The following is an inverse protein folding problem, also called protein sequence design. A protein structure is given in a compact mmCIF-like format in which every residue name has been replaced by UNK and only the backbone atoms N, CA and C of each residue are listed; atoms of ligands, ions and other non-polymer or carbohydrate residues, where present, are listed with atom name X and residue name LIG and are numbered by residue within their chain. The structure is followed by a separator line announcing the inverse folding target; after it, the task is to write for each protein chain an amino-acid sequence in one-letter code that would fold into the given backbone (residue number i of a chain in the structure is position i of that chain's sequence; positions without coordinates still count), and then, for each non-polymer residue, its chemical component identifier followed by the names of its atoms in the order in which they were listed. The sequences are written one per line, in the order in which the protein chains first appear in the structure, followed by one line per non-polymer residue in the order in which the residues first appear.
data_IF_904534338210
#
_entry.id   IF_904534338210
#
_cell.length_a   1.000
_cell.length_b   1.000
_cell.length_c   1.000
_cell.angle_alpha   90.00
_cell.angle_beta   90.00
_cell.angle_gamma   90.00
#
_symmetry.space_group_name_H-M   'P 1'
#
loop_
_entity.id
_entity.type
_entity.pdbx_description
1 polymer ?
#
# COMPACT_ATOMS: atom_id res chain seq x y z
N UNK A 1 15.46 -15.40 -0.29
CA UNK A 1 14.17 -16.30 0.44
C UNK A 1 12.68 -15.37 -0.74
N UNK A 2 12.16 -15.50 -1.18
CA UNK A 2 10.51 -14.59 -1.64
C UNK A 2 10.19 -14.64 -1.07
N UNK A 3 8.93 -13.59 -0.17
CA UNK A 3 7.71 -12.93 0.09
C UNK A 3 6.83 -12.51 -0.58
N UNK A 4 6.24 -13.33 -1.20
CA UNK A 4 5.03 -12.34 -2.01
C UNK A 4 4.19 -13.46 -2.47
N UNK A 5 2.84 -13.89 -2.65
CA UNK A 5 1.92 -14.49 -2.88
C UNK A 5 1.78 -15.01 -4.75
N UNK A 6 2.07 -15.71 -4.71
CA UNK A 6 2.30 -15.89 -6.70
C UNK A 6 3.37 -14.94 -7.48
N UNK A 7 3.98 -14.66 -6.97
CA UNK A 7 5.41 -13.42 -7.40
C UNK A 7 6.39 -14.33 -8.41
N UNK A 8 6.44 -13.89 -9.56
CA UNK A 8 7.43 -14.54 -10.77
C UNK A 8 8.56 -13.99 -10.36
N UNK A 9 9.06 -13.17 -9.49
CA UNK A 9 10.36 -12.87 -8.79
C UNK A 9 11.30 -13.99 -8.60
N UNK A 10 11.37 -15.54 -8.06
CA UNK A 10 12.01 -16.36 -7.82
C UNK A 10 12.28 -16.77 -9.39
N UNK A 11 11.52 -16.97 -10.67
CA UNK A 11 11.87 -17.45 -11.87
C UNK A 11 12.47 -16.14 -12.69
N UNK A 12 12.66 -14.70 -12.17
CA UNK A 12 13.08 -13.65 -12.70
C UNK A 12 14.78 -14.20 -12.24
N UNK A 13 14.78 -14.13 -10.53
CA UNK A 13 16.00 -14.23 -10.40
C UNK A 13 17.09 -15.53 -10.80
N UNK A 14 16.06 -16.57 -10.78
CA UNK A 14 16.78 -17.78 -11.63
C UNK A 14 17.43 -17.77 -12.83
N UNK A 15 16.61 -16.71 -13.65
CA UNK A 15 16.99 -16.49 -14.96
C UNK A 15 17.94 -15.53 -15.33
N UNK A 16 18.27 -14.26 -14.19
CA UNK A 16 19.13 -13.64 -14.14
C UNK A 16 20.67 -14.41 -14.43
N UNK A 17 20.70 -15.53 -13.69
CA UNK A 17 22.58 -16.48 -13.96
C UNK A 17 23.44 -15.54 -12.99
N UNK A 18 22.72 -15.21 -11.97
CA UNK A 18 24.01 -14.86 -10.88
C UNK A 18 24.77 -15.99 -10.55
N UNK A 19 25.74 -15.82 -10.38
CA UNK A 19 26.80 -16.91 -10.08
C UNK A 19 26.72 -17.59 -8.52
N UNK A 20 26.26 -16.61 -8.03
CA UNK A 20 26.12 -16.83 -6.42
C UNK A 20 25.08 -17.80 -6.28
N UNK A 21 24.03 -17.45 -6.54
CA UNK A 21 22.48 -17.87 -6.58
C UNK A 21 22.30 -18.98 -7.22
N UNK A 22 22.75 -19.82 -6.15
CA UNK A 22 22.15 -21.26 -6.31
C UNK A 22 20.88 -22.03 -5.55
N UNK A 23 20.68 -21.06 -4.53
CA UNK A 23 19.09 -21.91 -4.19
C UNK A 23 17.72 -20.90 -3.50
N UNK A 24 17.29 -20.84 -4.60
CA UNK A 24 15.67 -19.50 -4.23
C UNK A 24 14.58 -20.33 -3.64
N UNK A 25 14.19 -19.91 -2.32
CA UNK A 25 13.48 -20.38 -1.68
C UNK A 25 12.07 -18.99 -1.67
N UNK A 26 10.71 -19.89 -2.04
CA UNK A 26 9.80 -18.91 -2.15
C UNK A 26 8.14 -18.96 -1.82
N UNK A 27 8.08 -18.52 -0.30
CA UNK A 27 6.90 -18.95 0.23
C UNK A 27 5.40 -18.97 -0.31
N UNK A 28 4.48 -19.91 -0.35
CA UNK A 28 3.51 -20.10 -0.59
C UNK A 28 2.81 -20.64 0.06
N UNK A 29 2.13 -19.93 1.45
CA UNK A 29 1.27 -20.18 2.50
C UNK A 29 0.25 -21.07 1.68
N UNK A 30 -0.68 -20.54 0.85
CA UNK A 30 -1.55 -21.48 0.42
C UNK A 30 -1.32 -22.08 -0.53
N UNK A 31 -2.05 -23.61 -0.38
CA UNK A 31 -1.66 -24.68 -0.95
C UNK A 31 -2.54 -24.83 -2.43
N UNK A 32 -2.69 -24.04 -2.88
CA UNK A 32 -4.11 -24.05 -4.55
C UNK A 32 -3.17 -23.02 -5.14
N UNK A 33 -2.30 -21.99 -4.49
CA UNK A 33 -1.61 -21.27 -5.03
C UNK A 33 -0.22 -21.80 -5.34
N UNK A 34 0.61 -22.78 -4.48
CA UNK A 34 1.32 -23.22 -4.29
C UNK A 34 1.68 -24.14 -5.83
N UNK A 35 0.45 -25.27 -5.54
CA UNK A 35 -0.06 -26.06 -6.89
C UNK A 35 0.62 -25.72 -8.15
N UNK A 36 -0.29 -24.47 -8.31
CA UNK A 36 -0.34 -23.46 -9.85
C UNK A 36 1.21 -23.10 -9.82
N UNK A 37 1.62 -23.08 -8.73
CA UNK A 37 3.33 -22.42 -8.98
C UNK A 37 4.05 -23.28 -9.19
N UNK A 38 4.03 -24.31 -8.64
CA UNK A 38 4.79 -26.11 -8.98
C UNK A 38 4.63 -25.80 -10.79
N UNK A 39 3.32 -26.11 -10.84
CA UNK A 39 3.14 -26.24 -12.64
C UNK A 39 3.46 -24.81 -13.56
N UNK A 40 3.77 -23.74 -13.01
CA UNK A 40 4.64 -22.90 -13.71
C UNK A 40 6.28 -23.24 -13.68
N UNK A 41 6.49 -23.48 -12.42
CA UNK A 41 7.56 -23.55 -12.52
C UNK A 41 8.03 -25.15 -13.57
N UNK A 42 7.10 -26.14 -13.47
CA UNK A 42 7.96 -27.04 -13.99
C UNK A 42 7.60 -26.98 -16.12
N UNK A 43 6.81 -25.83 -16.26
CA UNK A 43 6.69 -25.21 -17.52
C UNK A 43 8.06 -24.15 -17.96
N UNK A 44 8.77 -23.62 -17.03
CA UNK A 44 10.00 -22.77 -17.35
C UNK A 44 10.80 -23.48 -16.32
N UNK A 45 11.69 -24.39 -17.50
CA UNK A 45 12.67 -24.91 -17.18
C UNK A 45 14.29 -23.25 -16.44
N UNK A 46 14.81 -24.00 -15.45
CA UNK A 46 15.56 -22.87 -14.67
C UNK A 46 16.73 -23.16 -15.48
N UNK A 47 18.01 -21.94 -15.56
CA UNK A 47 19.42 -22.80 -15.81
C UNK A 47 20.30 -23.36 -14.92
N UNK A 48 20.91 -24.08 -15.48
CA UNK A 48 21.65 -25.38 -14.71
C UNK A 48 22.62 -24.75 -13.42
N UNK A 49 22.12 -25.26 -12.49
CA UNK A 49 22.75 -24.52 -11.17
C UNK A 49 21.95 -23.94 -10.15
N UNK A 50 20.77 -22.93 -10.13
CA UNK A 50 19.53 -22.63 -9.33
C UNK A 50 18.76 -23.34 -9.19
N UNK A 51 18.00 -23.64 -7.97
CA UNK A 51 16.91 -24.81 -7.95
C UNK A 51 16.22 -23.29 -6.75
N UNK A 52 15.02 -23.99 -7.45
CA UNK A 52 14.07 -23.07 -6.73
C UNK A 52 12.82 -23.84 -6.18
N UNK A 53 13.08 -24.00 -4.91
CA UNK A 53 12.39 -24.67 -3.46
C UNK A 53 10.83 -23.76 -3.25
N UNK A 54 9.46 -24.03 -3.02
CA UNK A 54 8.34 -23.41 -2.67
C UNK A 54 8.19 -24.22 -1.63
N UNK A 55 8.37 -23.31 -0.43
CA UNK A 55 7.95 -23.51 1.14
C UNK A 55 6.54 -23.29 1.04
N UNK A 56 5.68 -24.67 1.63
CA UNK A 56 4.03 -24.11 1.56
C UNK A 56 3.90 -24.15 3.50
N UNK A 57 4.43 -22.96 3.85
CA UNK A 57 4.21 -22.64 5.55
C UNK A 57 4.31 -21.30 5.40
N UNK A 58 3.51 -21.02 7.05
CA UNK A 58 3.86 -19.58 7.24
C UNK A 58 4.98 -18.86 7.51
N UNK A 59 5.36 -17.46 7.09
CA UNK A 59 6.78 -17.48 7.54
C UNK A 59 7.17 -17.91 9.05
N UNK A 60 6.23 -17.51 10.09
CA UNK A 60 6.48 -17.95 11.14
C UNK A 60 6.98 -19.20 11.91
N UNK A 61 6.24 -20.02 10.29
CA UNK A 61 6.72 -21.51 10.81
C UNK A 61 7.62 -22.13 10.27
N UNK A 62 8.17 -21.12 9.02
CA UNK A 62 9.66 -21.50 8.87
C UNK A 62 10.52 -22.03 9.63
N UNK A 63 11.48 -22.94 9.27
CA UNK A 63 13.04 -23.68 9.92
C UNK A 63 13.67 -23.71 9.57
N UNK A 64 14.72 -23.63 10.22
CA UNK A 64 16.11 -23.95 9.61
C UNK A 64 16.42 -25.54 8.34
N UNK A 65 15.50 -26.83 9.10
CA UNK A 65 15.40 -27.62 8.25
C UNK A 65 14.05 -27.26 7.01
N UNK A 66 13.80 -26.10 7.24
CA UNK A 66 13.11 -25.97 5.75
C UNK A 66 14.37 -25.71 4.49
N UNK A 67 15.18 -25.09 5.11
CA UNK A 67 16.13 -24.18 3.86
C UNK A 67 17.44 -25.58 3.65
N UNK A 68 17.21 -26.94 3.58
CA UNK A 68 18.18 -27.69 4.14
C UNK A 68 17.58 -28.75 2.99
N UNK A 69 17.14 -28.86 2.16
CA UNK A 69 16.51 -30.03 1.71
C UNK A 69 17.57 -30.65 0.19
N UNK A 70 18.67 -31.35 0.80
CA UNK A 70 19.77 -31.57 -0.16
C UNK A 70 21.17 -31.63 0.32
N UNK A 71 21.80 -30.85 1.31
CA UNK A 71 23.09 -30.57 1.76
C UNK A 71 23.26 -31.24 2.89
N UNK A 72 24.69 -31.68 3.51
CA UNK A 72 24.66 -32.04 4.80
C UNK A 72 25.14 -31.11 5.84
N UNK A 73 24.10 -31.57 6.74
CA UNK A 73 24.39 -30.70 7.67
C UNK A 73 25.50 -30.06 8.53
N UNK A 74 26.55 -29.56 8.12
CA UNK A 74 27.29 -28.90 8.66
C UNK A 74 26.86 -27.34 8.08
N UNK A 75 26.78 -26.65 9.23
CA UNK A 75 26.44 -24.95 9.25
C UNK A 75 24.86 -24.52 8.39
N UNK A 76 23.83 -24.43 9.54
CA UNK A 76 22.76 -24.81 8.88
C UNK A 76 22.64 -22.98 7.78
N UNK A 77 22.18 -23.50 6.55
CA UNK A 77 22.44 -22.24 5.25
C UNK A 77 21.42 -21.19 5.52
N UNK A 78 21.82 -20.13 6.19
CA UNK A 78 21.43 -19.08 6.36
C UNK A 78 20.77 -18.41 4.83
N UNK A 79 19.65 -17.24 5.59
CA UNK A 79 19.08 -16.73 4.28
C UNK A 79 20.15 -15.29 4.28
N UNK A 80 20.40 -15.41 2.58
CA UNK A 80 21.55 -14.17 2.28
C UNK A 80 20.53 -12.85 2.22
N UNK A 81 19.43 -13.29 1.40
CA UNK A 81 18.22 -12.12 0.95
C UNK A 81 16.75 -12.66 1.31
N UNK A 82 16.22 -11.59 1.51
CA UNK A 82 14.54 -11.52 1.75
C UNK A 82 14.10 -10.65 0.42
N UNK A 83 13.36 -11.16 -0.19
CA UNK A 83 13.11 -10.08 -1.91
C UNK A 83 11.40 -10.38 -1.69
N UNK A 84 10.76 -9.06 -2.43
CA UNK A 84 9.57 -9.20 -2.54
C UNK A 84 9.32 -8.22 -3.17
N UNK A 85 7.75 -8.35 -3.77
CA UNK A 85 7.43 -7.56 -4.58
C UNK A 85 6.03 -7.09 -3.66
N UNK A 86 5.92 -6.65 -2.87
CA UNK A 86 5.17 -6.99 -1.36
C UNK A 86 4.04 -7.08 -2.26
N UNK A 87 3.07 -8.16 -2.20
CA UNK A 87 2.01 -8.39 -2.51
C UNK A 87 0.87 -9.75 -1.95
N UNK A 88 0.15 -9.65 -1.71
CA UNK A 88 -0.67 -10.92 -0.70
C UNK A 88 -1.93 -11.09 -1.24
N UNK A 89 -2.45 -11.84 -1.41
CA UNK A 89 -4.04 -11.92 -2.07
C UNK A 89 -4.77 -11.59 -1.29
N UNK A 90 -4.64 -11.63 -0.03
CA UNK A 90 -5.98 -10.63 1.14
C UNK A 90 -5.53 -9.83 1.02
N UNK A 91 -4.45 -9.31 0.91
CA UNK A 91 -4.52 -7.41 0.59
C UNK A 91 -5.51 -6.37 -0.12
N UNK A 92 -6.21 -5.72 0.66
CA UNK A 92 -7.62 -4.73 0.63
C UNK A 92 -6.65 -3.66 0.39
N UNK A 93 -6.44 -2.99 1.78
CA UNK A 93 -5.59 -1.62 1.43
C UNK A 93 -4.36 -1.48 0.92
N UNK A 94 -3.22 -0.44 0.66
CA UNK A 94 -2.11 -0.69 0.53
C UNK A 94 -1.17 -0.45 0.94
N UNK A 95 -1.55 -0.75 2.56
CA UNK A 95 -0.89 -0.94 3.63
C UNK A 95 -0.32 -2.57 3.97
N UNK A 96 -1.69 -2.90 3.69
CA UNK A 96 -1.53 -4.51 4.02
C UNK A 96 -0.46 -5.33 3.71
N UNK A 97 0.10 -4.81 2.83
CA UNK A 97 1.52 -5.30 1.92
C UNK A 97 2.47 -5.11 3.14
N UNK A 98 2.31 -4.50 3.72
CA UNK A 98 3.12 -4.65 4.93
C UNK A 98 3.53 -5.62 5.68
N UNK A 99 2.26 -6.71 5.60
CA UNK A 99 3.10 -8.31 5.65
C UNK A 99 4.05 -8.48 5.25
N UNK A 100 4.61 -8.34 4.29
CA UNK A 100 6.26 -8.92 4.08
C UNK A 100 7.08 -8.17 5.08
N UNK A 101 7.24 -7.03 5.98
CA UNK A 101 7.74 -6.70 7.48
C UNK A 101 7.80 -7.64 8.36
N UNK A 102 6.41 -8.34 8.14
CA UNK A 102 5.78 -9.06 9.87
C UNK A 102 6.89 -10.77 8.94
N UNK A 103 6.74 -10.80 7.89
CA UNK A 103 7.33 -12.18 7.24
C UNK A 103 8.83 -12.15 7.31
N UNK A 104 9.46 -11.27 7.00
CA UNK A 104 11.19 -10.89 6.98
C UNK A 104 11.19 -11.04 8.55
N UNK A 105 10.34 -10.24 9.43
CA UNK A 105 10.74 -10.31 11.00
C UNK A 105 10.64 -11.61 11.97
N UNK A 106 9.59 -12.28 11.21
CA UNK A 106 9.49 -14.00 11.63
C UNK A 106 11.08 -14.16 11.20
N UNK A 107 11.23 -14.24 10.09
CA UNK A 107 12.49 -14.88 9.33
C UNK A 107 13.52 -14.49 9.85
N UNK A 108 13.70 -13.62 10.70
CA UNK A 108 15.08 -13.06 11.11
C UNK A 108 15.96 -13.79 12.01
N UNK A 109 15.86 -14.73 12.43
CA UNK A 109 16.73 -15.88 13.26
C UNK A 109 17.33 -16.75 12.29
N UNK A 110 16.43 -17.12 10.56
CA UNK A 110 17.40 -17.87 9.77
C UNK A 110 18.04 -16.62 8.95
N UNK A 111 17.99 -15.46 9.23
CA UNK A 111 18.76 -14.30 8.24
C UNK A 111 20.32 -14.46 8.50
N UNK A 112 21.35 -14.49 7.33
CA UNK A 112 22.59 -13.79 7.83
C UNK A 112 22.45 -12.27 9.09
N UNK A 113 23.79 -11.81 9.16
CA UNK A 113 23.91 -10.73 9.57
C UNK A 113 23.96 -9.40 8.44
N UNK A 114 24.23 -9.75 7.46
CA UNK A 114 24.40 -9.11 6.83
C UNK A 114 23.23 -9.16 5.16
N UNK A 115 22.51 -9.69 5.88
CA UNK A 115 21.43 -9.85 4.74
C UNK A 115 20.30 -9.10 4.65
N UNK A 116 20.57 -8.91 3.03
CA UNK A 116 19.66 -8.24 2.31
C UNK A 116 18.12 -8.26 2.17
N UNK A 117 17.22 -7.02 2.06
CA UNK A 117 15.99 -6.82 2.74
C UNK A 117 15.66 -5.85 1.28
N UNK A 118 15.03 -6.81 0.48
CA UNK A 118 14.04 -5.76 -0.66
C UNK A 118 12.68 -5.83 -0.89
N UNK A 119 11.60 -4.53 -0.52
CA UNK A 119 11.92 -3.64 -0.27
C UNK A 119 12.79 -3.75 1.12
N UNK A 120 13.78 -2.71 0.97
CA UNK A 120 14.29 -2.18 2.55
C UNK A 120 13.65 -0.99 3.32
N UNK A 121 12.81 -0.47 2.43
CA UNK A 121 11.90 0.64 3.30
C UNK A 121 10.30 0.93 2.53
N UNK A 122 9.55 1.44 3.11
CA UNK A 122 8.28 1.71 2.62
C UNK A 122 7.84 2.88 3.40
N UNK A 123 6.83 3.74 2.55
CA UNK A 123 6.71 5.13 2.96
C UNK A 123 5.11 5.19 2.12
N UNK A 124 4.38 5.41 3.32
CA UNK A 124 3.02 5.68 3.14
C UNK A 124 2.72 6.97 2.87
N UNK A 125 2.14 7.37 1.71
CA UNK A 125 2.25 8.53 0.56
C UNK A 125 0.81 8.66 0.72
N UNK A 126 0.69 10.51 1.09
CA UNK A 126 -0.73 11.48 0.97
C UNK A 126 -0.47 12.03 -0.47
N UNK A 127 -1.69 12.46 -1.04
CA UNK A 127 -2.01 13.91 -1.93
C UNK A 127 -3.59 14.35 -1.44
N UNK A 128 -3.68 15.55 -0.95
CA UNK A 128 -5.05 16.01 -1.47
C UNK A 128 -5.72 16.12 -3.12
N UNK A 129 -6.93 15.76 -3.03
CA UNK A 129 -7.64 16.04 -4.48
C UNK A 129 -8.63 16.31 -4.56
N UNK A 130 -8.82 17.07 -5.97
CA UNK A 130 -10.61 17.33 -6.81
C UNK A 130 -10.85 16.62 -7.46
N UNK A 131 -11.55 14.67 -7.29
CA UNK A 131 -12.30 14.04 -7.84
C UNK A 131 -13.37 15.03 -8.44
N UNK A 132 -13.23 14.46 -9.85
CA UNK A 132 -14.63 15.28 -11.00
C UNK A 132 -15.73 14.40 -10.90
N UNK A 133 -15.62 13.21 -10.15
CA UNK A 133 -17.21 12.18 -9.93
C UNK A 133 -17.47 11.56 -8.70
N UNK A 134 -16.10 11.09 -8.26
CA UNK A 134 -15.84 10.01 -7.60
C UNK A 134 -16.37 10.96 -5.85
N UNK A 135 -16.38 11.41 -5.85
CA UNK A 135 -16.39 12.03 -4.16
C UNK A 135 -18.43 11.91 -4.23
N UNK A 136 -19.53 12.16 -5.18
CA UNK A 136 -20.20 12.04 -5.16
C UNK A 136 -21.05 10.63 -4.44
N UNK A 137 -20.27 9.81 -4.73
CA UNK A 137 -20.69 8.31 -3.74
C UNK A 137 -21.09 8.53 -2.34
N UNK A 138 -20.18 9.53 -1.70
CA UNK A 138 -20.81 9.96 -0.32
C UNK A 138 -21.11 11.35 0.07
N UNK A 139 -21.30 12.12 -1.00
CA UNK A 139 -21.82 13.17 -1.35
C UNK A 139 -23.48 13.15 -0.59
N UNK A 140 -24.13 13.71 0.29
CA UNK A 140 -25.56 14.04 0.91
C UNK A 140 -25.88 14.91 -0.76
N UNK A 141 -27.07 13.53 -1.01
CA UNK A 141 -28.28 13.52 -2.08
C UNK A 141 -29.11 15.21 -2.12
N UNK A 142 -29.39 15.62 -0.71
CA UNK A 142 -29.95 16.89 -0.47
C UNK A 142 -31.97 16.51 -1.28
N UNK A 143 -31.61 17.41 -1.97
CA UNK A 143 -33.48 17.50 -3.29
C UNK A 143 -32.93 16.94 -4.25
N UNK A 144 -33.91 15.76 -4.62
CA UNK A 144 -33.91 15.34 -6.27
C UNK A 144 -34.87 15.32 -6.98
N UNK A 145 -35.16 15.73 -7.79
CA UNK A 145 -36.84 15.81 -8.78
C UNK A 145 -37.84 16.33 -7.59
N UNK A 146 -37.36 17.47 -6.76
CA UNK A 146 -37.97 18.03 -5.72
C UNK A 146 -38.61 17.23 -4.77
N UNK A 147 -38.24 16.12 -4.35
CA UNK A 147 -38.06 14.90 -3.48
C UNK A 147 -37.15 15.58 -2.29
N UNK A 148 -37.58 16.09 -1.30
CA UNK A 148 -36.06 16.08 0.32
C UNK A 148 -36.27 14.63 0.21
N UNK A 149 -34.83 14.36 0.14
CA UNK A 149 -33.83 13.27 0.39
C UNK A 149 -33.50 13.27 2.21
N UNK A 150 -33.28 14.57 2.31
CA UNK A 150 -32.12 15.40 3.69
C UNK A 150 -32.40 14.73 4.88
N UNK A 151 -33.14 13.68 5.08
CA UNK A 151 -34.02 12.35 6.03
C UNK A 151 -32.77 11.56 6.05
N UNK A 152 -32.08 10.99 5.00
CA UNK A 152 -31.61 9.67 4.69
C UNK A 152 -29.99 10.06 5.05
N UNK A 153 -29.77 11.50 3.99
CA UNK A 153 -28.68 12.07 4.62
C UNK A 153 -28.00 12.37 5.60
N UNK A 154 -29.03 12.69 6.81
CA UNK A 154 -28.87 12.31 7.97
C UNK A 154 -28.61 11.11 8.67
N UNK A 155 -28.92 9.96 7.83
CA UNK A 155 -28.96 8.91 9.05
C UNK A 155 -27.09 7.98 8.33
N UNK A 156 -26.81 8.51 7.32
CA UNK A 156 -26.03 8.15 6.67
C UNK A 156 -24.84 9.03 7.15
N UNK A 157 -24.95 10.27 7.34
CA UNK A 157 -24.08 10.94 7.82
C UNK A 157 -23.91 11.10 9.69
N UNK A 158 -24.45 10.32 10.77
CA UNK A 158 -24.68 9.53 11.68
C UNK A 158 -23.41 8.62 11.98
N UNK A 159 -23.75 7.30 11.02
CA UNK A 159 -23.46 6.39 10.97
C UNK A 159 -21.87 6.99 10.43
N UNK A 160 -21.55 7.50 10.18
CA UNK A 160 -19.86 8.17 9.49
C UNK A 160 -19.44 9.33 10.67
N UNK A 161 -20.01 9.35 11.53
CA UNK A 161 -19.62 11.03 12.23
C UNK A 161 -19.69 10.17 13.76
N UNK A 162 -19.92 8.97 14.12
CA UNK A 162 -19.79 8.52 15.15
C UNK A 162 -18.30 7.78 15.61
N UNK A 163 -17.47 7.47 14.22
CA UNK A 163 -16.44 6.95 14.29
C UNK A 163 -15.10 8.13 14.20
N UNK A 164 -14.64 8.12 15.18
CA UNK A 164 -13.41 9.16 15.59
C UNK A 164 -12.29 8.68 14.22
N UNK A 165 -12.13 7.79 13.49
CA UNK A 165 -11.44 6.95 12.87
C UNK A 165 -11.82 6.36 11.04
N UNK A 166 -12.35 7.43 10.57
CA UNK A 166 -12.94 6.87 9.20
C UNK A 166 -11.91 6.01 8.26
N UNK A 167 -12.58 4.80 8.37
CA UNK A 167 -11.96 4.07 7.34
C UNK A 167 -11.60 4.68 5.78
N UNK A 168 -10.69 4.43 5.18
CA UNK A 168 -10.47 4.89 3.78
C UNK A 168 -10.89 3.96 2.81
N UNK A 169 -11.74 4.13 1.54
CA UNK A 169 -12.12 3.42 1.02
C UNK A 169 -11.34 2.71 -0.50
N UNK A 170 -11.39 1.89 -0.94
CA UNK A 170 -10.47 1.62 -1.76
C UNK A 170 -11.32 1.91 -2.96
N UNK A 171 -10.21 2.21 -4.21
CA UNK A 171 -10.77 3.10 -5.31
C UNK A 171 -9.88 2.57 -6.97
N UNK A 172 -10.01 1.79 -7.41
CA UNK A 172 -9.13 1.82 -8.74
C UNK A 172 -8.94 3.47 -9.25
N UNK A 173 -8.34 4.47 -8.87
CA UNK A 173 -7.88 5.33 -9.31
C UNK A 173 -7.70 6.42 -10.62
N UNK A 174 -6.84 5.24 -11.55
CA UNK A 174 -6.65 5.40 -13.01
C UNK A 174 -8.73 5.56 -13.61
N UNK A 175 -9.41 4.60 -13.29
CA UNK A 175 -10.62 5.27 -13.67
C UNK A 175 -11.50 6.52 -13.35
N UNK A 176 -11.02 7.18 -12.57
CA UNK A 176 -11.27 8.54 -12.08
C UNK A 176 -10.33 9.64 -11.91
N UNK A 177 -10.92 10.20 -12.53
CA UNK A 177 -10.05 11.99 -13.34
C UNK A 177 -9.90 12.60 -11.80
N UNK A 178 -8.91 13.11 -11.33
CA UNK A 178 -8.73 13.80 -10.07
C UNK A 178 -7.63 14.86 -10.37
N UNK A 179 -7.85 15.86 -9.34
CA UNK A 179 -6.79 16.92 -9.46
C UNK A 179 -5.87 17.63 -8.14
N UNK A 180 -4.53 17.70 -8.37
CA UNK A 180 -3.57 17.70 -7.17
C UNK A 180 -4.53 19.26 -6.52
N UNK A 181 -4.81 19.27 -5.41
CA UNK A 181 -5.50 20.38 -4.29
C UNK A 181 -3.91 20.46 -3.68
N UNK A 182 -3.10 19.69 -3.16
CA UNK A 182 -2.07 19.91 -2.66
C UNK A 182 -0.84 19.37 -3.60
N UNK A 183 1.15 19.48 -2.86
CA UNK A 183 1.80 17.99 -3.22
C UNK A 183 1.22 16.94 -2.47
N UNK A 184 2.63 15.91 -2.83
CA UNK A 184 2.74 14.69 -2.56
C UNK A 184 3.23 15.02 -1.30
N UNK A 185 2.65 14.46 0.14
CA UNK A 185 3.40 13.95 1.72
C UNK A 185 3.53 12.92 1.81
N UNK A 186 4.85 12.60 2.43
CA UNK A 186 5.18 11.17 3.10
C UNK A 186 4.57 11.13 4.83
N UNK A 187 3.68 10.43 5.01
CA UNK A 187 2.65 10.75 5.94
C UNK A 187 3.51 9.51 6.82
N UNK A 188 4.01 8.67 6.56
CA UNK A 188 4.81 7.47 7.37
C UNK A 188 5.93 7.14 6.81
N UNK A 189 7.24 6.24 7.84
CA UNK A 189 8.16 5.43 6.54
C UNK A 189 8.31 4.43 7.78
N UNK A 190 8.69 3.10 7.10
CA UNK A 190 9.03 1.88 7.83
C UNK A 190 10.02 1.45 7.48
N UNK A 191 10.82 1.10 8.36
CA UNK A 191 12.37 0.29 7.63
C UNK A 191 12.34 -0.76 8.17
N UNK A 192 11.94 -1.29 6.61
CA UNK A 192 11.80 -2.51 6.60
C UNK A 192 12.92 -3.81 6.40
N UNK A 193 14.17 -3.03 7.31
CA UNK A 193 15.31 -4.00 7.72
C UNK A 193 14.98 -3.72 8.71
N UNK A 194 14.73 -3.17 9.92
CA UNK A 194 14.60 -2.90 11.13
C UNK A 194 13.51 -4.11 11.90
N UNK A 195 13.49 -4.74 13.00
CA UNK A 195 12.46 -5.66 13.54
C UNK A 195 11.16 -4.78 13.72
N UNK A 196 9.95 -5.03 13.00
CA UNK A 196 8.54 -4.62 13.44
C UNK A 196 8.66 -4.52 15.19
N UNK A 197 8.51 -2.57 15.23
CA UNK A 197 8.09 -2.40 16.69
C UNK A 197 7.17 -2.83 17.38
N UNK A 198 7.49 -3.05 19.10
CA UNK A 198 6.58 -3.64 19.94
C UNK A 198 5.67 -2.78 20.24
N UNK A 199 5.85 -1.17 20.01
CA UNK A 199 4.69 -0.04 20.33
C UNK A 199 3.87 0.41 18.87
N UNK A 200 2.81 0.90 18.75
CA UNK A 200 2.12 1.67 17.89
C UNK A 200 3.06 3.07 17.25
N UNK A 201 3.28 3.32 16.26
CA UNK A 201 3.63 4.26 15.76
C UNK A 201 2.39 5.46 15.26
N UNK A 202 2.62 6.57 15.88
CA UNK A 202 1.74 7.62 15.72
C UNK A 202 1.93 8.40 15.34
N UNK A 203 1.85 9.37 14.14
CA UNK A 203 2.80 10.82 13.30
C UNK A 203 1.55 11.81 13.12
N UNK A 204 1.68 12.79 13.45
CA UNK A 204 0.81 14.10 12.89
C UNK A 204 1.29 14.73 12.42
N UNK A 205 0.41 15.64 11.51
CA UNK A 205 1.29 17.06 10.49
C UNK A 205 0.41 17.49 9.53
N UNK A 206 0.70 18.57 9.05
CA UNK A 206 -0.15 19.60 8.18
C UNK A 206 -0.01 18.80 6.62
N UNK A 207 -1.20 18.95 5.68
CA UNK A 207 -1.08 18.81 4.43
C UNK A 207 -1.24 20.67 3.69
N UNK A 208 -1.01 21.26 3.72
CA UNK A 208 -0.64 22.52 3.13
C UNK A 208 -1.65 22.22 1.49
N UNK A 209 -2.92 23.10 1.31
CA UNK A 209 -3.50 23.10 0.29
C UNK A 209 -2.96 24.26 -0.89
N UNK A 210 -2.00 23.68 -1.53
CA UNK A 210 -1.29 25.00 -2.59
C UNK A 210 -1.92 25.52 -3.69
N UNK A 211 -2.77 24.59 -4.12
CA UNK A 211 -3.00 24.84 -5.34
C UNK A 211 -5.05 25.69 -5.24
N UNK A 212 -5.05 26.75 -5.97
CA UNK A 212 -6.44 27.32 -5.55
C UNK A 212 -7.01 26.20 -6.30
N UNK A 213 -8.96 26.47 -6.14
CA UNK A 213 -9.95 25.89 -6.57
C UNK A 213 -9.96 26.17 -8.04
N UNK A 214 -10.43 24.57 -8.80
CA UNK A 214 -11.02 25.14 -9.97
C UNK A 214 -12.18 25.73 -10.31
N UNK A 215 -12.12 26.21 -11.69
CA UNK A 215 -13.10 27.29 -11.61
C UNK A 215 -14.32 26.37 -12.09
N UNK A 216 -15.24 26.70 -11.07
CA UNK A 216 -16.63 25.67 -10.94
C UNK A 216 -17.39 26.07 -12.43
N UNK A 217 -17.71 24.37 -12.98
CA UNK A 217 -18.78 24.07 -13.39
C UNK A 217 -19.89 24.29 -12.83
N UNK A 218 -21.09 24.32 -13.68
CA UNK A 218 -22.77 24.34 -12.46
C UNK A 218 -22.71 23.29 -11.31
N UNK A 219 -22.13 22.50 -10.81
CA UNK A 219 -22.20 21.62 -10.01
C UNK A 219 -21.35 21.85 -8.46
N UNK A 220 -21.97 21.73 -7.41
CA UNK A 220 -21.47 21.99 -5.86
C UNK A 220 -20.90 21.15 -6.31
N UNK A 221 -19.46 21.52 -5.89
CA UNK A 221 -17.80 20.45 -5.21
C UNK A 221 -16.86 20.46 -5.92
N UNK A 222 -17.18 20.59 -7.61
CA UNK A 222 -15.95 20.79 -8.64
C UNK A 222 -14.99 21.88 -8.56
N UNK A 223 -13.99 21.20 -8.22
CA UNK A 223 -12.62 22.35 -8.00
C UNK A 223 -11.98 22.22 -6.48
N UNK A 224 -13.06 21.85 -5.57
CA UNK A 224 -12.83 21.93 -4.11
C UNK A 224 -11.82 20.79 -3.75
N UNK A 225 -11.44 20.78 -2.94
CA UNK A 225 -10.49 19.26 -1.88
C UNK A 225 -12.31 18.50 -1.52
N UNK A 226 -11.75 17.45 -2.01
CA UNK A 226 -13.15 16.49 -1.84
C UNK A 226 -12.48 15.32 -0.94
N UNK A 227 -11.07 14.67 -1.05
CA UNK A 227 -10.82 13.59 -0.41
C UNK A 227 -9.29 13.79 -0.27
N UNK A 228 -8.74 12.94 0.20
CA UNK A 228 -7.58 12.96 0.57
C UNK A 228 -7.30 10.95 0.18
N UNK A 229 -6.49 11.10 -1.23
CA UNK A 229 -5.24 9.93 -1.54
C UNK A 229 -4.61 9.38 -0.51
N UNK A 230 -4.33 7.72 -0.48
CA UNK A 230 -3.49 7.29 -0.05
C UNK A 230 -2.98 6.13 -0.56
N UNK A 231 -1.25 5.90 -0.26
CA UNK A 231 -0.58 4.39 -0.98
C UNK A 231 0.49 4.22 -0.97
N UNK A 232 1.44 3.64 -1.28
CA UNK A 232 2.30 2.98 -0.50
C UNK A 232 3.76 3.01 -1.58
N UNK A 233 4.88 3.37 -1.33
CA UNK A 233 5.67 3.32 -2.36
C UNK A 233 6.85 2.51 -1.37
N UNK A 234 7.61 1.54 -1.98
CA UNK A 234 8.59 0.80 -1.44
C UNK A 234 9.57 0.92 -2.36
N UNK A 235 10.83 1.48 -1.39
CA UNK A 235 12.43 1.52 -1.81
C UNK A 235 12.87 -0.06 -2.32
N UNK A 236 13.60 -0.03 -3.23
CA UNK A 236 13.55 -1.28 -3.47
C UNK A 236 15.35 -1.62 -3.58
N UNK A 237 16.20 0.13 -4.13
CA UNK A 237 17.36 0.22 -3.90
C UNK A 237 17.35 1.62 -3.73
N UNK A 238 18.90 2.26 -3.47
CA UNK A 238 18.88 3.74 -3.12
C UNK A 238 18.73 4.33 -4.23
N UNK A 239 18.20 3.34 -5.28
CA UNK A 239 17.97 4.36 -7.14
C UNK A 239 16.53 3.97 -7.43
N UNK A 240 15.92 3.20 -6.93
CA UNK A 240 15.27 2.53 -7.67
C UNK A 240 13.49 2.25 -6.28
N UNK A 241 12.64 3.17 -6.60
CA UNK A 241 11.33 2.90 -5.79
C UNK A 241 9.92 2.23 -6.81
N UNK A 242 9.28 1.51 -6.39
CA UNK A 242 7.98 1.50 -6.81
C UNK A 242 6.66 2.04 -6.16
N UNK A 243 6.02 2.24 -6.93
CA UNK A 243 4.67 2.48 -6.50
C UNK A 243 3.31 2.22 -6.54
N UNK A 244 2.61 2.05 -5.41
CA UNK A 244 1.12 1.51 -5.61
C UNK A 244 -0.15 2.32 -6.52
N UNK A 245 0.56 3.73 -6.16
CA UNK A 245 -0.35 4.95 -6.92
C UNK A 245 0.29 6.07 -7.37
N UNK A 246 0.71 7.50 -7.27
CA UNK A 246 0.99 8.13 -8.11
C UNK A 246 2.09 8.14 -9.19
N UNK A 247 2.00 7.50 -10.11
CA UNK A 247 3.02 7.52 -11.09
C UNK A 247 3.79 8.73 -11.36
N UNK A 248 3.22 9.75 -11.92
CA UNK A 248 4.13 11.20 -11.92
C UNK A 248 3.30 12.07 -11.09
N UNK A 249 5.09 12.80 -10.34
CA UNK A 249 4.40 14.07 -9.56
C UNK A 249 3.66 14.47 -10.22
N UNK A 250 2.64 15.64 -9.84
CA UNK A 250 1.84 16.67 -10.14
C UNK A 250 2.54 17.85 -11.24
N UNK A 251 2.80 18.32 -12.24
CA UNK A 251 3.33 19.19 -12.67
C UNK A 251 2.28 20.40 -12.50
N UNK A 252 1.40 20.53 -12.16
CA UNK A 252 0.37 21.67 -11.71
C UNK A 252 -0.89 21.12 -11.05
N UNK A 253 -1.44 22.56 -11.10
CA UNK A 253 -2.58 22.49 -10.06
C UNK A 253 -3.46 21.84 -11.24
N UNK A 254 -3.73 22.28 -12.72
CA UNK A 254 -4.73 21.77 -13.29
C UNK A 254 -4.29 20.32 -14.13
N UNK A 255 -3.29 19.68 -13.42
CA UNK A 255 -2.87 18.52 -14.60
C UNK A 255 -3.75 16.88 -13.68
N UNK A 256 -3.70 15.94 -14.52
CA UNK A 256 -4.90 15.00 -14.37
C UNK A 256 -3.74 13.96 -13.72
N UNK A 257 -4.44 13.80 -12.48
CA UNK A 257 -3.42 12.76 -11.71
C UNK A 257 -3.58 11.26 -12.30
N UNK A 258 -1.97 10.70 -12.75
CA UNK A 258 -1.83 9.63 -13.36
C UNK A 258 -1.41 8.89 -12.18
N UNK A 259 -2.65 7.42 -11.89
CA UNK A 259 -2.33 6.10 -11.46
C UNK A 259 -1.70 5.43 -11.71
N UNK A 260 -1.50 4.19 -10.92
CA UNK A 260 -0.92 2.48 -11.32
C UNK A 260 -2.45 2.29 -11.86
N UNK A 261 -2.51 1.35 -12.73
CA UNK A 261 -3.54 1.16 -13.12
C UNK A 261 -3.64 -0.26 -12.38
N UNK A 262 -2.72 -0.96 -11.32
CA UNK A 262 -2.51 -2.23 -11.59
C UNK A 262 -2.97 -3.06 -9.71
N UNK A 263 -2.84 -1.51 -9.20
CA UNK A 263 -3.30 -1.31 -7.85
C UNK A 263 -4.83 -0.34 -7.25
N UNK A 264 -5.09 -0.65 -6.08
CA UNK A 264 -6.35 -0.29 -5.57
C UNK A 264 -5.65 1.11 -4.79
N UNK A 265 -6.38 2.32 -4.91
CA UNK A 265 -5.73 3.52 -3.99
C UNK A 265 -6.66 3.32 -2.84
N UNK A 266 -6.38 3.63 -1.67
CA UNK A 266 -6.97 4.15 -0.47
C UNK A 266 -7.60 5.49 -0.70
N UNK A 267 -8.94 6.04 -0.34
CA UNK A 267 -9.63 7.59 -0.21
C UNK A 267 -10.39 7.33 0.93
N UNK A 268 -9.92 9.04 1.27
CA UNK A 268 -10.61 9.41 2.73
C UNK A 268 -11.22 10.54 2.15
N UNK A 269 -12.71 10.32 1.92
CA UNK A 269 -13.63 11.45 1.76
C UNK A 269 -13.52 12.43 2.25
N UNK A 270 -13.42 13.45 2.24
CA UNK A 270 -14.20 14.72 3.10
C UNK A 270 -15.13 15.39 3.72
N UNK A 271 -15.82 15.05 4.71
CA UNK A 271 -17.06 15.45 4.72
C UNK A 271 -17.33 16.81 3.87
N UNK A 272 -18.47 17.12 3.19
CA UNK A 272 -19.07 18.13 2.59
C UNK A 272 -19.31 19.54 4.05
N UNK A 273 -19.52 19.20 5.16
CA UNK A 273 -19.11 20.19 6.11
C UNK A 273 -18.01 20.65 6.04
N UNK A 274 -16.75 20.04 6.43
CA UNK A 274 -15.48 20.09 6.12
C UNK A 274 -15.07 20.62 5.05
N UNK A 275 -15.48 20.65 3.66
CA UNK A 275 -15.32 21.41 2.60
C UNK A 275 -16.28 23.16 2.54
N UNK A 276 -17.24 22.78 3.23
CA UNK A 276 -18.32 24.00 3.30
C UNK A 276 -17.96 25.34 4.22
N UNK A 277 -16.83 24.75 5.13
CA UNK A 277 -16.50 25.67 6.20
C UNK A 277 -15.58 27.31 5.22
N UNK A 278 -15.12 27.22 4.39
CA UNK A 278 -14.58 28.78 3.65
C UNK A 278 -14.00 28.39 2.52
N UNK A 279 -14.49 29.51 1.79
CA UNK A 279 -13.37 29.82 0.41
C UNK A 279 -12.30 29.86 0.98
N UNK A 280 -11.33 29.29 2.09
CA UNK A 280 -10.27 29.52 2.24
C UNK A 280 -9.49 28.22 3.32
N UNK A 281 -9.90 27.33 2.57
CA UNK A 281 -9.07 25.98 3.54
C UNK A 281 -7.66 26.04 3.14
N UNK A 282 -6.94 25.76 3.77
CA UNK A 282 -5.34 26.33 3.52
C UNK A 282 -4.71 25.14 4.15
N UNK A 283 -5.42 24.03 4.70
CA UNK A 283 -4.62 23.13 5.27
C UNK A 283 -5.72 22.10 6.08
N UNK A 284 -5.03 21.11 5.83
CA UNK A 284 -5.70 19.57 6.69
C UNK A 284 -4.78 19.37 7.92
N UNK A 285 -4.54 19.06 9.09
CA UNK A 285 -3.94 18.50 10.19
C UNK A 285 -4.56 17.02 9.86
N UNK A 286 -3.39 16.48 9.83
CA UNK A 286 -3.73 14.86 10.10
C UNK A 286 -2.96 14.21 11.11
N UNK A 287 -3.88 13.07 11.69
CA UNK A 287 -2.87 12.10 12.49
C UNK A 287 -3.09 11.03 11.83
N UNK A 288 -2.01 9.86 11.59
CA UNK A 288 -1.87 8.36 11.35
C UNK A 288 -1.35 7.53 12.31
N UNK A 289 -2.00 6.28 12.38
CA UNK A 289 -1.60 5.66 13.40
C UNK A 289 -1.64 4.08 12.82
N UNK A 290 -0.52 3.71 13.15
CA UNK A 290 -0.19 2.42 12.71
C UNK A 290 -0.11 1.52 13.75
N UNK A 291 -1.26 0.42 13.86
CA UNK A 291 -0.87 -0.47 15.12
C UNK A 291 0.31 -2.01 14.53
N UNK A 292 1.32 -1.90 15.87
CA UNK A 292 2.32 -2.59 15.37
C UNK A 292 2.10 -4.31 15.13
N UNK A 293 0.82 -4.65 16.45
CA UNK A 293 0.26 -5.84 16.46
C UNK A 293 -0.43 -6.19 15.78
N UNK A 294 -1.87 -5.48 14.75
CA UNK A 294 -2.74 -6.22 14.16
C UNK A 294 -1.95 -5.38 12.42
N UNK A 295 -1.37 -4.79 12.41
CA UNK A 295 -1.10 -4.22 11.00
C UNK A 295 -2.28 -3.06 10.60
N UNK A 296 -3.02 -2.77 11.46
CA UNK A 296 -3.73 -1.56 11.22
C UNK A 296 -3.54 -0.17 11.13
N UNK A 297 -4.10 0.27 10.39
CA UNK A 297 -3.65 1.64 9.88
C UNK A 297 -4.92 2.43 10.02
N UNK A 298 -4.65 3.36 10.88
CA UNK A 298 -5.87 4.70 10.96
C UNK A 298 -5.40 6.20 10.77
N UNK A 299 -6.44 6.71 10.31
CA UNK A 299 -6.05 8.09 9.90
C UNK A 299 -7.40 9.14 10.10
N UNK A 300 -7.32 10.33 10.85
CA UNK A 300 -7.30 11.58 11.01
C UNK A 300 -7.34 12.88 9.96
N UNK A 301 -7.96 13.08 9.08
CA UNK A 301 -7.97 13.98 8.67
C UNK A 301 -8.99 15.71 9.33
N UNK A 302 -8.51 16.82 9.52
CA UNK A 302 -9.21 17.57 10.00
C UNK A 302 -9.03 18.85 9.03
N UNK A 303 -9.63 19.87 8.91
CA UNK A 303 -9.75 20.79 8.55
C UNK A 303 -9.55 22.11 9.72
N UNK A 304 -8.23 22.78 9.31
CA UNK A 304 -8.01 24.02 10.12
C UNK A 304 -8.25 25.66 9.85
#
# INVERSE_FOLDING_TARGET
MCVSDGSLLPLLLAKSNLPSLSHIYTLESNEHSARVYKTLLESNPVPTGTKIHVVTKSSHDVTASDLVNGATPTEGALIEAVIGEPYFSTSLLPWHNLHFWYARDALRSLCSADCLVVPCSASLMAIAVSFQDLYSLRAPVGNVEGFDISAFDRQVGKVNSDDEWVEPEMHPLWEYPAHPRSKVYTLMNFDLIAPVPSTPIRVGGVLELTHPPLPSSSRGGEGRCNGVVLWMDYQLTDQITTTTGLMTAPGGPNERLCWDSTSKQAVHFLSPDSALGTSHLHKLNYVSEFNTTSGELRFSFTAS
#
